data_IF_365462656383
#
_entry.id   IF_365462656383
#
_cell.length_a   1.000
_cell.length_b   1.000
_cell.length_c   1.000
_cell.angle_alpha   90.00
_cell.angle_beta   90.00
_cell.angle_gamma   90.00
#
_symmetry.space_group_name_H-M   'P 1'
#
loop_
_entity.id
_entity.type
_entity.pdbx_description
1 polymer ?
#
# COMPACT_ATOMS: atom_id res chain seq x y z
N UNK A 1 25.09 -23.41 29.87
CA UNK A 1 24.50 -22.35 29.37
C UNK A 1 24.27 -23.06 27.77
N UNK A 2 23.05 -23.44 28.17
CA UNK A 2 22.12 -24.05 26.75
C UNK A 2 22.05 -22.92 25.94
N UNK A 3 22.28 -23.27 24.71
CA UNK A 3 22.13 -21.90 23.49
C UNK A 3 20.52 -22.44 23.24
N UNK A 4 19.60 -21.95 23.10
CA UNK A 4 18.15 -21.41 22.91
C UNK A 4 18.17 -21.78 21.39
N UNK A 5 18.12 -22.88 21.03
CA UNK A 5 18.20 -22.97 19.17
C UNK A 5 16.95 -21.60 18.47
N UNK A 6 17.02 -20.43 18.34
CA UNK A 6 16.10 -20.03 17.44
C UNK A 6 15.81 -20.79 16.35
N UNK A 7 14.32 -21.16 16.67
CA UNK A 7 13.51 -22.63 15.64
C UNK A 7 13.38 -20.93 14.79
N UNK A 8 13.92 -21.33 13.33
CA UNK A 8 13.59 -20.27 12.47
C UNK A 8 12.38 -20.94 11.85
N UNK A 9 10.84 -20.13 12.09
CA UNK A 9 9.95 -20.61 11.28
C UNK A 9 10.15 -20.39 9.92
N UNK A 10 10.37 -21.86 8.73
CA UNK A 10 9.89 -21.50 7.74
C UNK A 10 9.18 -20.88 7.07
N UNK A 11 8.92 -19.19 5.95
CA UNK A 11 8.15 -18.75 5.64
C UNK A 11 7.52 -19.70 5.01
N UNK A 12 6.43 -19.80 4.18
CA UNK A 12 5.65 -20.47 3.01
C UNK A 12 5.16 -19.41 2.54
N UNK A 13 5.15 -19.47 1.07
CA UNK A 13 4.42 -19.00 0.21
C UNK A 13 3.78 -19.22 -1.37
N UNK A 14 2.65 -18.98 -1.34
CA UNK A 14 1.52 -19.61 -2.16
C UNK A 14 1.62 -18.39 -3.34
N UNK A 15 1.45 -18.04 -4.85
CA UNK A 15 0.81 -17.70 -5.92
C UNK A 15 -0.45 -17.67 -5.99
N UNK A 16 -1.38 -17.06 -5.74
CA UNK A 16 -2.49 -17.23 -6.49
C UNK A 16 -3.12 -16.25 -7.78
N UNK A 17 -3.54 -17.15 -8.26
CA UNK A 17 -4.05 -16.02 -9.43
C UNK A 17 -5.80 -16.89 -9.41
N UNK A 18 -6.53 -15.40 -10.23
CA UNK A 18 -8.18 -15.06 -10.29
C UNK A 18 -8.30 -14.83 -11.46
N UNK A 19 -8.56 -15.51 -12.34
CA UNK A 19 -9.28 -15.10 -13.71
C UNK A 19 -10.21 -14.16 -14.10
N UNK A 20 -9.78 -13.14 -14.42
CA UNK A 20 -11.17 -12.11 -14.65
C UNK A 20 -11.55 -11.65 -16.35
N UNK A 21 -11.75 -12.69 -16.75
CA UNK A 21 -12.34 -12.84 -18.67
C UNK A 21 -11.01 -13.73 -19.21
N UNK A 22 -10.85 -13.74 -20.48
CA UNK A 22 -10.66 -14.67 -21.36
C UNK A 22 -8.96 -13.72 -21.85
N UNK A 23 -8.34 -13.25 -20.69
CA UNK A 23 -6.81 -12.74 -21.14
C UNK A 23 -6.31 -13.25 -19.87
N UNK A 24 -4.83 -13.49 -20.00
CA UNK A 24 -3.96 -13.51 -19.07
C UNK A 24 -3.31 -12.36 -18.30
N UNK A 25 -3.62 -11.51 -19.33
CA UNK A 25 -3.28 -10.16 -18.54
C UNK A 25 -4.46 -9.40 -17.97
N UNK A 26 -5.63 -9.58 -17.90
CA UNK A 26 -6.50 -9.57 -16.71
C UNK A 26 -6.77 -10.40 -15.72
N UNK A 27 -5.61 -10.85 -15.40
CA UNK A 27 -5.70 -12.06 -14.34
C UNK A 27 -4.98 -11.36 -13.06
N UNK A 28 -5.78 -11.28 -12.00
CA UNK A 28 -5.58 -10.85 -10.57
C UNK A 28 -4.45 -11.92 -10.24
N UNK A 29 -3.38 -10.99 -9.40
CA UNK A 29 -2.50 -12.54 -8.64
C UNK A 29 -2.30 -11.43 -7.49
N UNK A 30 -2.06 -12.41 -6.38
CA UNK A 30 -1.33 -12.63 -4.80
C UNK A 30 -0.92 -13.41 -4.68
N UNK A 31 0.13 -12.69 -3.86
CA UNK A 31 1.24 -13.50 -2.91
C UNK A 31 0.99 -13.61 -2.05
N UNK A 32 0.86 -15.02 -1.08
CA UNK A 32 0.41 -15.39 0.36
C UNK A 32 1.43 -15.69 0.60
N UNK A 33 2.28 -14.97 2.13
CA UNK A 33 3.25 -15.32 2.83
C UNK A 33 2.29 -16.06 4.41
N UNK A 34 2.75 -16.87 4.93
CA UNK A 34 1.96 -17.46 6.19
C UNK A 34 2.93 -18.78 6.90
N UNK A 35 3.00 -18.67 8.10
CA UNK A 35 3.92 -18.59 9.25
C UNK A 35 3.83 -20.99 8.29
N UNK A 36 4.48 -21.71 8.60
CA UNK A 36 4.87 -23.05 8.21
C UNK A 36 4.24 -23.75 9.48
N UNK A 37 4.09 -23.48 10.78
CA UNK A 37 3.95 -24.29 11.78
C UNK A 37 2.59 -23.93 12.73
N UNK A 38 2.88 -22.95 12.88
CA UNK A 38 1.69 -22.07 13.99
C UNK A 38 0.42 -21.98 13.51
N UNK A 39 -0.41 -21.76 14.37
CA UNK A 39 -1.62 -20.93 14.38
C UNK A 39 -1.59 -19.66 14.30
N UNK A 40 -2.34 -19.57 12.84
CA UNK A 40 -2.38 -18.30 12.06
C UNK A 40 -3.08 -17.31 13.31
N UNK A 41 -3.02 -16.02 13.47
CA UNK A 41 -3.27 -15.24 14.48
C UNK A 41 -4.08 -13.76 13.80
N UNK A 42 -3.91 -13.97 12.78
CA UNK A 42 -4.38 -12.66 12.22
C UNK A 42 -4.18 -12.92 10.52
N UNK A 43 -4.94 -12.05 9.37
CA UNK A 43 -4.71 -11.84 8.27
C UNK A 43 -4.41 -10.65 8.07
N UNK A 44 -3.32 -10.11 7.06
CA UNK A 44 -2.87 -8.50 6.65
C UNK A 44 -3.60 -8.67 4.96
N UNK A 45 -4.13 -7.91 4.36
CA UNK A 45 -3.88 -7.80 3.14
C UNK A 45 -3.01 -6.58 2.78
N UNK A 46 -2.18 -6.51 1.93
CA UNK A 46 -0.75 -6.13 2.19
C UNK A 46 -0.65 -5.05 0.91
N UNK A 47 -0.95 -3.92 0.35
CA UNK A 47 -1.21 -3.09 -0.92
C UNK A 47 0.27 -2.46 -1.10
N UNK A 48 0.60 -2.38 -2.40
CA UNK A 48 2.07 -1.85 -2.62
C UNK A 48 2.31 -0.59 -2.94
N UNK A 49 2.83 0.11 -2.74
CA UNK A 49 3.45 1.43 -3.32
C UNK A 49 3.20 1.34 -4.95
N UNK A 50 4.10 2.50 -5.22
CA UNK A 50 4.56 3.01 -6.93
C UNK A 50 3.25 4.27 -7.22
N UNK A 51 2.47 5.15 -6.30
CA UNK A 51 2.23 6.32 -7.23
C UNK A 51 0.71 5.76 -8.21
N UNK A 52 0.56 4.47 -7.86
CA UNK A 52 -0.54 4.06 -8.81
C UNK A 52 -0.27 3.64 -10.08
N UNK A 53 1.14 3.76 -10.74
CA UNK A 53 1.59 4.24 -11.99
C UNK A 53 2.69 2.43 -12.04
N UNK A 54 3.31 1.97 -11.22
CA UNK A 54 4.38 0.73 -10.89
C UNK A 54 4.22 -0.33 -9.64
N UNK A 55 4.95 -0.85 -9.38
CA UNK A 55 4.74 -1.68 -8.36
C UNK A 55 4.09 -3.18 -8.40
N UNK A 56 4.30 -3.86 -7.25
CA UNK A 56 3.93 -4.92 -7.51
C UNK A 56 3.46 -5.50 -6.20
N UNK A 57 3.16 -6.69 -5.87
CA UNK A 57 2.61 -7.53 -4.41
C UNK A 57 4.13 -7.82 -4.14
N UNK A 58 5.15 -8.47 -4.43
CA UNK A 58 5.94 -8.85 -3.94
C UNK A 58 7.49 -7.72 -3.71
N UNK A 59 6.77 -6.64 -3.87
CA UNK A 59 7.96 -5.42 -2.91
C UNK A 59 8.42 -4.90 -1.89
N UNK A 60 7.43 -5.96 -0.79
CA UNK A 60 7.51 -5.67 0.57
C UNK A 60 9.11 -6.52 1.50
N UNK A 61 9.41 -5.65 1.61
CA UNK A 61 10.78 -6.20 2.01
C UNK A 61 11.14 -7.67 3.06
N UNK A 62 12.00 -8.27 2.60
CA UNK A 62 12.12 -9.63 3.39
C UNK A 62 11.92 -9.96 4.87
N UNK A 63 12.79 -8.88 5.51
CA UNK A 63 12.54 -8.36 7.17
C UNK A 63 10.74 -8.15 7.49
N UNK A 64 10.38 -7.66 6.83
CA UNK A 64 9.05 -7.53 6.97
C UNK A 64 8.06 -8.62 6.83
N UNK A 65 8.06 -9.60 5.70
CA UNK A 65 7.63 -11.15 5.88
C UNK A 65 8.29 -11.95 6.87
N UNK A 66 9.22 -12.06 7.44
CA UNK A 66 10.07 -12.80 7.95
C UNK A 66 9.34 -12.24 9.98
N UNK A 67 9.28 -11.45 10.26
CA UNK A 67 8.90 -10.70 11.67
C UNK A 67 7.50 -10.93 11.50
N UNK A 68 6.41 -10.38 10.49
CA UNK A 68 4.90 -10.52 11.01
C UNK A 68 4.88 -11.96 10.77
N UNK A 69 5.34 -12.37 10.17
CA UNK A 69 4.45 -14.37 9.89
C UNK A 69 5.30 -15.12 11.42
N UNK A 70 6.42 -14.66 11.73
CA UNK A 70 7.18 -15.31 12.85
C UNK A 70 6.36 -14.93 14.14
N UNK A 71 5.92 -13.68 13.96
CA UNK A 71 4.35 -13.75 15.00
C UNK A 71 3.24 -14.49 14.79
N UNK A 72 2.93 -15.09 13.89
CA UNK A 72 2.14 -15.99 13.30
C UNK A 72 0.55 -14.88 12.61
N UNK A 73 1.10 -13.61 12.18
CA UNK A 73 0.65 -13.25 10.90
C UNK A 73 0.55 -13.61 9.38
N UNK A 74 -0.69 -13.50 8.74
CA UNK A 74 -0.89 -14.14 7.63
C UNK A 74 -0.14 -12.85 6.83
N UNK A 75 0.20 -12.97 5.50
CA UNK A 75 0.12 -11.76 4.90
C UNK A 75 -0.63 -11.98 3.01
N UNK A 76 -1.57 -11.32 2.79
CA UNK A 76 -1.92 -11.69 1.18
C UNK A 76 -1.51 -10.15 0.77
N UNK A 77 -0.40 -10.26 -0.18
CA UNK A 77 -0.22 -9.17 -0.62
C UNK A 77 -1.10 -8.76 -1.83
N UNK A 78 -1.00 -8.20 -2.35
CA UNK A 78 -2.53 -8.00 -3.73
C UNK A 78 -1.60 -7.29 -4.60
N UNK A 79 -1.52 -7.38 -6.30
CA UNK A 79 -1.93 -6.98 -7.35
C UNK A 79 -3.09 -6.63 -7.46
N UNK A 80 -2.64 -4.70 -8.12
CA UNK A 80 -4.30 -4.04 -8.73
C UNK A 80 -4.18 -3.79 -10.25
N UNK A 81 -4.74 -3.11 -10.77
CA UNK A 81 -4.72 -2.33 -12.34
C UNK A 81 -3.74 -1.39 -12.15
N UNK A 82 -2.85 -0.93 -12.89
CA UNK A 82 -1.97 0.05 -12.73
C UNK A 82 -2.73 1.44 -13.91
N UNK A 83 -2.63 2.49 -13.26
CA UNK A 83 -2.58 3.50 -14.23
C UNK A 83 -1.82 3.80 -15.19
N UNK A 84 -1.96 4.50 -16.22
CA UNK A 84 -3.12 5.12 -16.39
C UNK A 84 -4.23 4.61 -17.35
N UNK A 85 -4.12 2.87 -17.30
CA UNK A 85 -4.81 2.50 -18.27
C UNK A 85 -6.13 1.87 -17.51
N UNK A 86 -6.28 2.06 -16.15
CA UNK A 86 -6.86 1.65 -15.37
C UNK A 86 -7.15 3.08 -14.34
N UNK A 87 -7.85 3.83 -13.99
CA UNK A 87 -8.53 4.58 -13.25
C UNK A 87 -8.64 4.71 -11.83
N UNK A 88 -8.74 5.25 -11.02
CA UNK A 88 -8.88 5.38 -9.65
C UNK A 88 -9.85 4.49 -9.06
N UNK A 89 -11.26 5.03 -9.65
CA UNK A 89 -12.13 4.05 -9.50
C UNK A 89 -12.43 2.20 -10.00
N UNK A 90 -11.76 1.97 -10.77
CA UNK A 90 -11.38 1.09 -11.18
C UNK A 90 -10.96 -0.10 -10.44
N UNK A 91 -9.68 0.92 -9.84
CA UNK A 91 -8.52 0.56 -8.80
C UNK A 91 -8.72 0.43 -7.27
N UNK A 92 -9.73 1.03 -7.55
CA UNK A 92 -10.55 1.24 -5.77
C UNK A 92 -11.41 0.08 -5.55
N UNK A 93 -11.79 0.01 -6.73
CA UNK A 93 -13.18 -1.11 -6.76
C UNK A 93 -12.34 -2.95 -6.67
N UNK A 94 -11.11 -3.01 -7.51
CA UNK A 94 -10.15 -4.02 -7.41
C UNK A 94 -9.74 -4.41 -6.01
N UNK A 95 -9.54 -3.34 -5.46
CA UNK A 95 -8.89 -3.37 -3.98
C UNK A 95 -9.79 -3.42 -2.82
N UNK A 96 -10.74 -3.36 -3.12
CA UNK A 96 -12.26 -3.37 -2.09
C UNK A 96 -12.86 -4.40 -2.51
N UNK A 97 -12.71 -5.38 -3.83
CA UNK A 97 -13.34 -6.20 -3.59
C UNK A 97 -12.00 -7.38 -3.25
N UNK A 98 -11.01 -7.32 -3.80
CA UNK A 98 -9.88 -8.01 -3.34
C UNK A 98 -9.80 -8.20 -1.97
N UNK A 99 -9.58 -7.54 -0.92
CA UNK A 99 -9.90 -7.36 0.56
C UNK A 99 -11.43 -8.14 1.11
N UNK A 100 -12.37 -8.04 0.37
CA UNK A 100 -13.73 -8.54 0.18
C UNK A 100 -13.91 -10.72 0.13
N UNK A 101 -12.81 -10.88 -0.72
CA UNK A 101 -12.91 -12.28 -0.93
C UNK A 101 -11.00 -12.61 -0.14
N UNK A 102 -10.62 -12.41 0.93
CA UNK A 102 -9.39 -11.99 1.16
C UNK A 102 -9.18 -13.48 2.09
N UNK A 103 -10.46 -14.13 2.67
CA UNK A 103 -10.45 -15.14 3.35
C UNK A 103 -10.80 -16.83 2.26
N UNK A 104 -11.51 -15.83 1.28
CA UNK A 104 -11.78 -16.84 0.38
C UNK A 104 -10.35 -17.61 -0.43
N UNK A 105 -9.85 -16.41 -0.80
CA UNK A 105 -8.59 -16.40 -1.84
C UNK A 105 -7.61 -17.37 -0.70
N UNK A 106 -7.02 -17.18 0.49
CA UNK A 106 -6.16 -17.68 1.24
C UNK A 106 -7.17 -18.75 1.45
N UNK A 107 -8.40 -19.35 1.65
CA UNK A 107 -8.93 -20.64 2.67
C UNK A 107 -8.68 -20.76 3.92
N UNK A 108 -8.72 -19.07 4.42
CA UNK A 108 -8.50 -19.06 5.99
C UNK A 108 -9.76 -19.09 6.78
N UNK A 109 -10.06 -19.04 8.09
CA UNK A 109 -11.22 -19.12 8.68
C UNK A 109 -11.79 -17.38 8.65
N UNK A 110 -12.79 -17.05 8.18
CA UNK A 110 -13.64 -15.56 8.40
C UNK A 110 -13.90 -14.30 9.45
N UNK A 111 -13.44 -15.58 10.61
CA UNK A 111 -13.44 -15.18 12.15
C UNK A 111 -11.91 -14.42 12.59
N UNK A 112 -10.89 -14.84 11.84
CA UNK A 112 -10.03 -14.04 12.17
C UNK A 112 -9.95 -12.47 11.64
N UNK A 113 -8.69 -11.90 12.65
CA UNK A 113 -8.45 -10.68 12.82
C UNK A 113 -7.73 -10.22 11.55
N UNK A 114 -8.63 -9.19 10.86
CA UNK A 114 -8.01 -8.74 9.85
C UNK A 114 -7.65 -6.90 9.77
N UNK A 115 -6.32 -7.22 9.21
CA UNK A 115 -5.89 -5.57 8.97
C UNK A 115 -5.61 -5.47 7.14
N UNK A 116 -5.34 -4.46 6.99
CA UNK A 116 -5.31 -3.76 5.74
C UNK A 116 -3.98 -2.85 5.85
N UNK A 117 -2.91 -3.22 5.32
CA UNK A 117 -1.83 -2.27 5.19
C UNK A 117 -1.40 -1.92 4.00
N UNK A 118 -1.23 -0.75 3.59
CA UNK A 118 -0.33 0.01 2.76
C UNK A 118 0.70 0.68 2.77
N UNK A 119 1.51 0.97 1.69
CA UNK A 119 2.84 1.77 1.62
C UNK A 119 2.50 2.83 0.27
N UNK A 120 3.01 3.83 0.78
CA UNK A 120 2.44 4.97 -0.28
C UNK A 120 1.12 5.03 -0.92
N UNK A 121 1.46 4.86 -2.25
CA UNK A 121 -0.34 4.94 -2.95
C UNK A 121 -0.79 3.82 -2.60
N UNK A 122 -0.26 2.39 -1.80
CA UNK A 122 -0.93 1.53 -1.37
C UNK A 122 -1.76 2.23 0.11
N UNK A 123 -1.23 3.10 1.06
CA UNK A 123 -1.67 3.50 2.10
C UNK A 123 -2.66 4.08 1.16
N UNK A 124 -2.66 4.80 0.47
CA UNK A 124 -4.03 5.87 -0.01
C UNK A 124 -4.75 5.15 -0.28
N UNK A 125 -4.43 3.88 -0.98
CA UNK A 125 -5.70 2.79 -1.03
C UNK A 125 -6.55 2.00 0.19
N UNK A 126 -5.36 1.64 0.70
CA UNK A 126 -5.59 1.19 2.35
C UNK A 126 -7.11 2.07 3.11
N UNK A 127 -6.61 3.39 3.14
CA UNK A 127 -7.20 4.35 3.90
C UNK A 127 -8.66 4.35 2.95
N UNK A 128 -8.36 4.65 1.78
CA UNK A 128 -10.05 5.24 0.91
C UNK A 128 -10.95 3.59 0.96
N UNK A 129 -10.20 2.31 0.23
CA UNK A 129 -10.98 1.25 0.85
C UNK A 129 -11.55 0.81 2.12
N UNK A 130 -10.42 0.97 3.46
CA UNK A 130 -11.42 1.24 4.16
C UNK A 130 -12.57 1.98 5.16
N UNK A 131 -12.28 3.00 4.05
CA UNK A 131 -13.65 3.79 4.57
C UNK A 131 -14.73 4.13 3.43
N UNK A 132 -14.95 3.08 2.80
CA UNK A 132 -15.86 2.78 1.62
C UNK A 132 -17.05 2.01 2.01
N UNK A 133 -18.22 2.28 2.02
CA UNK A 133 -19.40 2.02 2.24
C UNK A 133 -19.40 0.50 1.58
N UNK A 134 -18.68 -0.10 0.47
CA UNK A 134 -18.15 -0.88 -0.48
C UNK A 134 -17.61 -2.41 0.38
N UNK A 135 -17.37 -1.84 1.43
CA UNK A 135 -16.26 -2.94 2.32
C UNK A 135 -17.25 -3.39 3.51
N UNK A 136 -17.18 -4.41 3.50
CA UNK A 136 -18.09 -5.69 3.91
C UNK A 136 -18.08 -6.11 5.00
N UNK A 137 -16.33 -6.32 4.84
CA UNK A 137 -15.55 -7.01 6.54
C UNK A 137 -14.97 -5.99 7.50
N UNK A 138 -15.46 -6.60 8.68
CA UNK A 138 -14.77 -6.22 9.96
C UNK A 138 -13.54 -5.68 9.57
N UNK A 139 -12.82 -4.74 10.07
CA UNK A 139 -11.03 -4.52 10.16
C UNK A 139 -11.05 -4.32 11.63
N UNK A 140 -9.81 -4.91 12.21
CA UNK A 140 -9.29 -4.52 13.15
C UNK A 140 -7.98 -4.05 13.34
N UNK A 141 -7.94 -3.22 12.43
CA UNK A 141 -6.91 -2.14 11.59
C UNK A 141 -6.61 -1.69 10.67
N UNK A 142 -5.70 -0.79 11.02
CA UNK A 142 -5.52 0.43 9.45
C UNK A 142 -3.91 0.59 9.43
N UNK A 143 -3.08 -0.19 8.84
CA UNK A 143 -1.61 0.33 8.31
C UNK A 143 -1.16 1.72 7.46
N UNK A 144 -0.92 2.41 7.78
CA UNK A 144 -0.32 3.75 6.57
C UNK A 144 0.88 4.05 6.53
N UNK A 145 1.66 3.43 5.58
CA UNK A 145 3.46 3.63 5.94
C UNK A 145 3.31 4.87 4.48
N UNK A 146 3.59 6.08 5.10
CA UNK A 146 3.62 7.02 4.04
C UNK A 146 2.74 7.40 3.67
N UNK A 147 1.79 7.08 3.73
CA UNK A 147 0.63 7.26 2.63
C UNK A 147 0.34 8.62 2.95
N UNK A 148 -0.90 9.04 2.01
CA UNK A 148 -1.70 9.99 2.11
C UNK A 148 -3.01 10.08 1.70
N UNK A 149 -3.57 10.91 1.71
CA UNK A 149 -5.27 11.16 2.04
C UNK A 149 -5.73 12.45 1.68
N UNK A 150 -5.55 13.43 1.96
CA UNK A 150 -6.16 14.57 1.74
C UNK A 150 -5.84 15.44 0.76
N UNK A 151 -4.75 15.25 0.37
CA UNK A 151 -3.97 15.79 -0.96
C UNK A 151 -3.62 17.09 -0.94
N UNK A 152 -3.20 17.74 0.36
CA UNK A 152 -3.11 19.06 0.71
C UNK A 152 -1.89 19.49 -0.20
N UNK A 153 -1.70 21.22 -0.18
CA UNK A 153 -0.69 21.98 -0.79
C UNK A 153 -0.47 21.41 -2.53
N UNK A 154 -1.26 20.96 -2.92
CA UNK A 154 -1.04 20.40 -4.48
C UNK A 154 -0.30 19.75 -4.95
N UNK A 155 0.38 19.13 -3.79
CA UNK A 155 1.98 18.62 -4.27
C UNK A 155 1.77 17.48 -5.58
N UNK A 156 0.93 16.74 -5.47
CA UNK A 156 0.63 15.84 -6.62
C UNK A 156 0.22 16.12 -8.05
N UNK A 157 -0.31 18.00 -8.28
CA UNK A 157 -0.83 18.56 -9.08
C UNK A 157 0.55 19.48 -9.88
N UNK A 158 2.08 19.41 -9.12
CA UNK A 158 2.62 20.15 -9.17
C UNK A 158 4.12 20.04 -9.77
N UNK A 159 4.88 20.52 -10.42
CA UNK A 159 6.41 19.35 -10.77
C UNK A 159 7.13 19.38 -9.19
N UNK A 160 7.39 17.87 -9.12
CA UNK A 160 8.39 18.02 -7.84
C UNK A 160 9.54 18.72 -7.71
N UNK A 161 10.12 19.26 -6.99
CA UNK A 161 11.13 20.02 -6.95
C UNK A 161 12.80 18.75 -6.65
N UNK A 162 11.67 17.37 -6.03
CA UNK A 162 12.58 16.25 -5.97
C UNK A 162 13.20 16.09 -7.55
N UNK A 163 12.27 15.17 -8.01
CA UNK A 163 12.43 14.51 -9.59
C UNK A 163 12.73 15.58 -10.62
N UNK A 164 12.74 16.78 -10.43
CA UNK A 164 12.97 17.63 -11.23
C UNK A 164 14.69 17.48 -11.41
N UNK A 165 15.19 17.18 -10.25
CA UNK A 165 16.73 16.95 -10.13
C UNK A 165 17.12 15.74 -10.85
N UNK A 166 16.27 15.00 -11.22
CA UNK A 166 16.64 13.65 -12.18
C UNK A 166 16.66 14.14 -13.41
N UNK A 167 17.58 13.09 -14.35
CA UNK A 167 17.05 13.35 -15.79
C UNK A 167 15.55 13.32 -16.40
N UNK A 168 15.46 14.49 -17.44
CA UNK A 168 13.86 14.28 -17.59
C UNK A 168 13.47 13.58 -18.72
N UNK A 169 12.50 13.27 -18.12
CA UNK A 169 11.13 11.72 -18.98
C UNK A 169 10.70 12.55 -20.20
N UNK A 170 10.99 11.78 -21.09
CA UNK A 170 10.17 12.02 -22.09
C UNK A 170 8.78 11.63 -22.42
N UNK A 171 7.77 11.98 -22.78
CA UNK A 171 6.28 11.16 -22.55
C UNK A 171 6.13 10.35 -24.26
N UNK A 172 6.62 10.36 -24.77
CA UNK A 172 7.23 9.39 -25.68
C UNK A 172 8.15 8.09 -25.50
N UNK A 173 8.75 7.90 -24.23
CA UNK A 173 9.26 6.97 -23.65
C UNK A 173 8.84 6.24 -22.48
N UNK A 174 7.28 6.30 -22.20
CA UNK A 174 6.64 5.55 -21.07
C UNK A 174 5.45 5.71 -21.68
N UNK A 175 5.12 4.42 -21.06
CA UNK A 175 3.82 3.62 -21.61
C UNK A 175 2.29 4.22 -21.02
N UNK A 176 2.31 5.56 -21.45
CA UNK A 176 0.96 6.06 -20.69
C UNK A 176 -0.16 5.53 -22.25
N UNK A 177 0.63 5.19 -23.23
CA UNK A 177 -0.44 4.93 -24.56
C UNK A 177 -0.60 3.69 -24.30
N UNK A 178 -0.74 2.69 -24.01
CA UNK A 178 -0.64 1.28 -24.13
C UNK A 178 -1.87 1.46 -23.40
N UNK A 179 -2.63 0.19 -24.26
CA UNK A 179 -4.09 0.16 -23.95
C UNK A 179 -4.37 -1.22 -23.03
N UNK A 180 -3.72 -1.91 -22.89
CA UNK A 180 -3.49 -2.90 -22.17
C UNK A 180 -3.44 -2.92 -20.82
N UNK A 181 -4.21 -3.39 -19.61
CA UNK A 181 -4.76 -2.79 -18.39
C UNK A 181 -3.57 -3.70 -18.05
N UNK A 182 -2.46 -3.27 -17.18
CA UNK A 182 -1.38 -4.22 -16.59
C UNK A 182 -2.05 -4.08 -15.16
N UNK A 183 -1.86 -5.37 -14.24
CA UNK A 183 -2.08 -5.18 -12.56
C UNK A 183 -0.48 -5.41 -12.39
N UNK A 184 0.53 -5.76 -12.94
CA UNK A 184 1.72 -5.51 -12.17
C UNK A 184 2.72 -4.56 -13.04
N UNK A 185 3.34 -4.04 -12.49
CA UNK A 185 4.61 -2.96 -13.11
C UNK A 185 5.63 -2.86 -12.61
N UNK A 186 6.94 -4.03 -13.12
CA UNK A 186 8.18 -3.84 -12.86
C UNK A 186 8.50 -2.42 -13.15
N UNK A 187 8.94 -2.31 -11.47
CA UNK A 187 9.76 -1.05 -11.54
C UNK A 187 10.86 -0.20 -12.88
N UNK A 188 11.75 -1.30 -12.46
CA UNK A 188 12.24 -0.90 -13.74
C UNK A 188 12.01 -0.64 -15.59
N UNK A 189 11.15 -1.14 -15.96
CA UNK A 189 10.00 -0.78 -16.69
C UNK A 189 9.08 0.62 -16.32
N UNK A 190 8.47 0.43 -15.16
CA UNK A 190 7.39 1.44 -15.06
C UNK A 190 7.79 2.61 -14.32
N UNK A 191 8.49 2.67 -13.73
CA UNK A 191 8.83 3.79 -12.42
C UNK A 191 9.10 5.29 -13.07
N UNK A 192 9.58 5.12 -14.81
CA UNK A 192 9.88 6.24 -15.61
C UNK A 192 8.43 6.76 -15.85
N UNK A 193 7.22 6.50 -15.63
CA UNK A 193 6.13 7.03 -15.61
C UNK A 193 5.61 7.82 -14.77
N UNK A 194 6.07 7.44 -13.19
CA UNK A 194 5.62 7.99 -12.21
C UNK A 194 6.81 8.84 -11.93
N UNK A 195 8.23 8.65 -12.17
CA UNK A 195 9.21 10.36 -12.58
C UNK A 195 8.17 11.35 -13.81
N UNK A 196 7.68 10.85 -14.93
CA UNK A 196 7.79 12.22 -15.75
C UNK A 196 6.21 12.56 -14.88
N UNK A 197 5.26 11.66 -14.16
CA UNK A 197 3.92 12.18 -13.35
C UNK A 197 4.26 13.57 -12.58
N UNK A 198 5.47 13.09 -12.04
CA UNK A 198 5.81 14.05 -10.72
C UNK A 198 6.99 15.06 -11.25
N UNK A 199 7.71 14.77 -12.40
CA UNK A 199 8.45 16.24 -12.82
C UNK A 199 6.96 16.54 -13.76
N UNK A 200 5.59 16.85 -14.52
CA UNK A 200 4.98 17.80 -15.18
C UNK A 200 4.16 17.96 -14.04
N UNK A 201 3.64 17.19 -13.21
CA UNK A 201 2.84 17.81 -12.20
C UNK A 201 1.16 16.72 -12.62
N UNK A 202 1.54 16.01 -13.43
CA UNK A 202 0.31 15.16 -13.83
C UNK A 202 0.10 13.79 -14.01
N UNK A 203 0.26 13.65 -12.46
CA UNK A 203 -0.15 12.53 -11.52
C UNK A 203 -1.38 12.42 -11.58
N UNK A 204 -2.33 13.10 -10.71
CA UNK A 204 -4.11 13.54 -10.84
C UNK A 204 -4.37 12.95 -12.22
N UNK A 205 -3.99 13.71 -13.71
CA UNK A 205 -4.44 13.85 -14.94
C UNK A 205 -4.62 12.18 -15.37
N UNK A 206 -3.27 11.36 -14.69
CA UNK A 206 -3.44 9.84 -15.26
C UNK A 206 -4.06 9.38 -14.32
N UNK A 207 -4.56 9.27 -13.36
CA UNK A 207 -5.28 8.44 -12.44
C UNK A 207 -6.82 8.67 -13.05
N UNK A 208 -7.29 9.60 -13.00
CA UNK A 208 -8.22 10.31 -13.16
C UNK A 208 -8.71 11.13 -14.26
N UNK A 209 -9.97 11.03 -14.68
CA UNK A 209 -11.11 11.15 -15.63
C UNK A 209 -12.17 12.11 -15.35
N UNK A 210 -12.29 13.38 -14.98
CA UNK A 210 -13.37 13.76 -14.60
C UNK A 210 -13.34 15.14 -13.99
N UNK A 211 -14.42 15.78 -12.86
CA UNK A 211 -14.24 16.85 -12.59
C UNK A 211 -13.48 16.88 -11.71
N UNK A 212 -12.59 18.22 -11.06
CA UNK A 212 -11.91 17.96 -9.99
C UNK A 212 -12.53 17.71 -8.49
N UNK A 213 -13.78 18.53 -8.76
CA UNK A 213 -14.73 18.74 -7.81
C UNK A 213 -15.09 17.03 -7.15
N UNK A 214 -15.24 15.75 -8.02
CA UNK A 214 -15.56 14.60 -7.40
C UNK A 214 -14.70 13.84 -7.38
N UNK A 215 -13.55 14.32 -7.82
CA UNK A 215 -12.17 13.50 -7.50
C UNK A 215 -11.60 14.05 -6.00
N UNK A 216 -12.22 15.12 -5.70
CA UNK A 216 -11.38 15.48 -4.41
C UNK A 216 -13.38 14.57 -3.18
N UNK A 217 -14.19 14.96 -3.83
CA UNK A 217 -15.23 14.75 -2.95
C UNK A 217 -15.08 12.32 -2.63
N UNK A 218 -14.63 11.95 -3.76
CA UNK A 218 -14.78 10.59 -3.56
C UNK A 218 -13.42 10.01 -3.67
N UNK A 219 -12.44 10.47 -3.66
CA UNK A 219 -10.76 9.81 -3.73
C UNK A 219 -10.21 10.56 -2.92
N UNK A 220 -10.93 11.42 -1.78
CA UNK A 220 -9.47 11.78 -0.73
C UNK A 220 -10.29 11.50 0.80
N UNK A 221 -9.93 11.39 1.82
CA UNK A 221 -10.70 11.38 3.27
C UNK A 221 -11.20 13.12 3.75
N UNK A 222 -11.25 14.29 2.61
CA UNK A 222 -11.98 15.05 3.49
C UNK A 222 -13.22 15.26 3.51
N UNK A 223 -13.96 14.19 2.91
CA UNK A 223 -15.65 14.13 3.69
C UNK A 223 -15.60 12.86 4.18
N UNK A 224 -14.60 11.64 5.21
CA UNK A 224 -14.82 10.92 5.90
C UNK A 224 -14.67 11.08 7.16
N UNK A 225 -15.30 11.32 8.02
CA UNK A 225 -15.57 11.68 9.28
C UNK A 225 -14.71 10.96 10.24
N UNK A 226 -15.21 9.49 9.70
CA UNK A 226 -14.27 8.71 10.92
C UNK A 226 -13.45 7.16 10.40
N UNK A 227 -12.55 6.59 10.77
CA UNK A 227 -12.17 5.56 10.27
C UNK A 227 -12.88 4.56 10.87
N UNK A 228 -13.36 3.13 10.14
CA UNK A 228 -13.98 2.48 10.82
C UNK A 228 -13.37 1.32 11.84
N UNK A 229 -11.74 1.55 12.01
CA UNK A 229 -10.68 0.88 12.70
C UNK A 229 -9.93 1.50 13.44
N UNK A 230 -9.15 1.43 13.94
CA UNK A 230 -7.94 1.81 14.39
C UNK A 230 -7.19 2.25 13.52
N UNK A 231 -6.05 3.51 13.30
CA UNK A 231 -4.93 3.38 12.47
C UNK A 231 -3.92 3.59 12.87
N UNK A 232 -2.80 2.79 12.54
CA UNK A 232 -0.89 3.31 12.63
C UNK A 232 -0.46 4.35 11.38
N UNK A 233 -0.49 5.39 11.63
CA UNK A 233 0.61 5.82 10.86
C UNK A 233 1.59 6.52 11.00
N UNK A 234 2.35 6.03 9.59
CA UNK A 234 4.12 6.33 9.83
C UNK A 234 4.57 7.08 8.75
N UNK A 235 5.39 7.91 9.09
CA UNK A 235 5.84 8.88 8.46
C UNK A 235 7.19 8.99 7.98
N UNK A 236 8.10 9.61 7.53
CA UNK A 236 9.23 10.53 7.49
C UNK A 236 8.90 12.04 7.88
N UNK A 237 9.84 12.39 8.59
CA UNK A 237 9.94 14.41 8.49
C UNK A 237 10.83 14.73 7.39
N UNK A 238 11.52 13.94 6.43
CA UNK A 238 12.52 14.28 5.96
C UNK A 238 11.68 13.58 4.04
N UNK A 239 10.94 12.93 4.10
CA UNK A 239 10.10 12.86 2.95
C UNK A 239 10.09 13.45 1.78
N UNK A 240 11.19 13.26 0.79
CA UNK A 240 11.22 13.68 -0.37
C UNK A 240 9.94 13.67 -1.55
N UNK A 241 9.06 12.98 -1.46
CA UNK A 241 7.95 12.61 -2.43
C UNK A 241 6.54 12.78 -1.58
N UNK A 242 6.00 12.34 -0.65
CA UNK A 242 5.03 12.80 0.41
C UNK A 242 5.09 13.74 1.29
N UNK A 243 4.90 14.72 1.22
CA UNK A 243 5.01 16.17 2.32
C UNK A 243 4.53 15.37 3.82
N UNK A 244 5.13 15.87 4.72
CA UNK A 244 4.58 15.86 5.70
C UNK A 244 3.16 16.61 6.53
N UNK A 245 2.90 17.07 5.74
CA UNK A 245 1.32 17.98 5.97
C UNK A 245 0.00 16.94 5.97
N UNK A 246 0.44 15.82 4.97
CA UNK A 246 -0.18 15.02 4.51
C UNK A 246 -0.88 13.90 6.09
N UNK A 247 0.80 13.25 6.69
CA UNK A 247 0.54 12.97 8.02
C UNK A 247 0.42 13.63 8.92
N UNK A 248 0.47 15.41 9.20
CA UNK A 248 -0.21 15.93 9.96
C UNK A 248 -1.64 16.04 9.90
N UNK A 249 -1.91 16.07 8.52
CA UNK A 249 -3.66 16.09 8.05
C UNK A 249 -4.51 14.47 8.88
N UNK A 250 -3.77 13.37 8.57
CA UNK A 250 -4.06 12.12 9.54
C UNK A 250 -4.00 12.17 11.22
N UNK A 251 -3.14 12.41 11.32
CA UNK A 251 -2.75 12.95 12.72
C UNK A 251 -3.79 13.70 13.61
N UNK A 252 -3.97 15.50 13.02
CA UNK A 252 -5.25 15.80 13.20
C UNK A 252 -6.54 15.39 12.98
N UNK A 253 -6.94 14.69 12.44
CA UNK A 253 -8.42 14.08 12.06
C UNK A 253 -8.18 12.86 12.81
N UNK A 254 -7.39 11.92 12.68
CA UNK A 254 -7.89 10.78 13.16
C UNK A 254 -7.42 10.14 14.40
N UNK A 255 -6.47 10.51 15.13
CA UNK A 255 -5.65 10.57 15.96
C UNK A 255 -5.06 9.32 16.38
N UNK A 256 -3.85 8.28 15.51
CA UNK A 256 -3.76 7.08 14.99
C UNK A 256 -2.75 7.38 16.17
N UNK A 257 -2.42 5.61 16.62
CA UNK A 257 -0.72 5.52 16.48
C UNK A 257 -0.01 5.69 16.15
N UNK A 258 1.41 6.18 16.46
CA UNK A 258 2.43 6.84 15.16
C UNK A 258 3.78 6.12 15.43
N UNK A 259 4.40 6.15 14.18
CA UNK A 259 5.86 6.21 14.33
C UNK A 259 6.54 7.64 13.45
N UNK A 260 6.86 8.37 13.33
CA UNK A 260 8.04 8.87 13.08
C UNK A 260 9.04 9.34 12.99
N UNK A 261 9.96 8.70 11.55
CA UNK A 261 10.85 8.67 11.55
C UNK A 261 12.27 10.22 11.05
N UNK A 262 13.20 9.98 10.75
CA UNK A 262 13.78 11.70 10.60
C UNK A 262 14.65 11.21 9.58
N UNK A 263 14.33 10.11 8.69
CA UNK A 263 14.94 9.75 7.51
C UNK A 263 14.53 10.57 6.16
N UNK A 264 16.09 11.34 5.14
CA UNK A 264 15.55 12.02 4.32
C UNK A 264 15.03 10.80 3.09
N UNK A 265 14.19 10.30 3.04
CA UNK A 265 13.84 9.03 2.35
C UNK A 265 12.44 8.34 2.32
N UNK A 266 11.50 8.41 1.82
CA UNK A 266 10.15 8.16 1.03
C UNK A 266 9.90 7.09 1.99
N UNK A 267 10.39 6.11 1.45
CA UNK A 267 9.96 4.60 1.45
C UNK A 267 11.47 3.76 2.57
N UNK A 268 11.86 4.65 3.59
CA UNK A 268 13.03 4.55 4.19
C UNK A 268 12.93 2.99 4.89
N UNK A 269 12.32 2.61 5.06
CA UNK A 269 12.05 0.81 5.58
C UNK A 269 12.17 0.31 4.84
N UNK A 270 13.01 0.42 3.73
CA UNK A 270 13.66 -0.73 2.30
C UNK A 270 14.65 -0.79 3.11
N UNK A 271 15.80 -0.08 3.62
CA UNK A 271 16.96 -0.27 4.16
C UNK A 271 16.64 -1.02 5.26
N UNK A 272 16.43 -2.73 5.65
CA UNK A 272 16.56 -3.27 6.99
C UNK A 272 17.97 -3.63 7.46
N UNK A 273 18.32 -2.93 6.98
CA UNK A 273 19.80 -2.73 8.09
C UNK A 273 19.78 -1.19 9.28
N UNK A 274 19.38 -0.50 9.16
CA UNK A 274 18.52 0.61 9.75
C UNK A 274 18.18 0.24 10.78
N UNK A 275 18.43 0.75 12.47
CA UNK A 275 17.34 0.22 13.56
C UNK A 275 16.12 1.14 13.29
N UNK A 276 16.00 2.01 12.76
CA UNK A 276 14.36 2.68 12.84
C UNK A 276 13.35 2.06 11.58
N UNK A 277 13.91 1.17 10.94
CA UNK A 277 13.10 0.00 10.44
C UNK A 277 12.97 -1.06 11.07
N UNK A 278 13.72 -1.81 11.90
CA UNK A 278 13.24 -2.59 13.00
C UNK A 278 12.47 -1.88 13.89
N UNK A 279 12.49 -1.17 14.33
CA UNK A 279 11.86 -0.44 15.65
C UNK A 279 10.75 -0.20 14.71
N UNK A 280 10.28 0.16 13.48
CA UNK A 280 9.49 0.64 12.57
C UNK A 280 8.28 -0.69 12.82
N UNK A 281 8.71 -2.29 12.30
CA UNK A 281 7.85 -3.46 12.37
C UNK A 281 7.83 -3.53 13.94
N UNK A 282 8.59 -3.51 15.19
CA UNK A 282 7.94 -3.85 16.10
C UNK A 282 6.91 -3.19 16.50
N UNK A 283 7.23 -2.00 16.48
CA UNK A 283 5.53 -0.98 16.65
C UNK A 283 4.38 -1.11 15.53
N UNK A 284 5.18 -2.19 14.60
CA UNK A 284 3.80 -2.25 13.67
C UNK A 284 2.84 -3.84 14.56
N UNK A 285 3.89 -4.60 15.15
CA UNK A 285 3.71 -6.07 15.53
C UNK A 285 2.50 -5.64 16.39
N UNK A 286 3.16 -4.89 17.79
CA UNK A 286 2.67 -4.37 18.67
C UNK A 286 1.35 -3.81 18.84
N UNK A 287 1.23 -2.99 17.59
CA UNK A 287 -0.19 -2.18 17.08
C UNK A 287 -1.40 -3.37 16.47
N UNK A 288 -0.27 -4.04 15.82
CA UNK A 288 -1.35 -5.54 15.54
C UNK A 288 -2.08 -6.37 16.71
N UNK A 289 -1.34 -6.54 17.43
CA UNK A 289 -1.68 -7.36 18.85
C UNK A 289 -1.95 -6.89 19.79
N UNK A 290 -2.04 -5.34 19.92
CA UNK A 290 -3.24 -4.41 20.70
C UNK A 290 -4.57 -4.87 20.23
N UNK A 291 -4.45 -4.57 19.00
CA UNK A 291 -6.18 -4.83 17.97
C UNK A 291 -6.69 -6.28 17.84
N UNK A 292 -5.98 -7.32 17.98
CA UNK A 292 -6.25 -8.39 17.76
C UNK A 292 -7.83 -9.21 18.78
#
# INVERSE_FOLDING_TARGET
MASEGVIKIMLNVKNITVSKGNSINSSRRFTFYYPSESSIRALIVYIHGGGLLCGNAKDLPELHKEKLTDEGYAILAIDYPLAPQAKIDDILEDIIDSINNCFELTGLRSDLPLFVWGRSAGAYLALLASASDKLHLKLNGIISYYGYGFLCDSWYDAPSPYYMKLPLVKEGSIKIHDKEIVYRGDIATYFSTYIYARQTGKWKDLIYEGRDKYFFLFYTLRAVDSLPAPLFAVHSTGDTDVPYSEFISLCNKYHPDKFVASIPEHDFDRDTTEPETVELINKTITFISNNI
#
